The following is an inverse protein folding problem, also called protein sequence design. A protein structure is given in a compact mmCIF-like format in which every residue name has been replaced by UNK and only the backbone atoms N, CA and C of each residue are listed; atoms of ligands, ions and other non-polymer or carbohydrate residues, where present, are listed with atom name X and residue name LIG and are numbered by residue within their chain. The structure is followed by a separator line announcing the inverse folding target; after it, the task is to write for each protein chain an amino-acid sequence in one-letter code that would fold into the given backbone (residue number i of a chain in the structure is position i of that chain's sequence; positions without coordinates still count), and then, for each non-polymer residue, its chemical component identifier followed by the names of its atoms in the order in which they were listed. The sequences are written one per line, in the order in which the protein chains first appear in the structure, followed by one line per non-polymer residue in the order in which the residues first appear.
data_IF_824335031895
#
_entry.id   IF_824335031895
#
_cell.length_a   1.000
_cell.length_b   1.000
_cell.length_c   1.000
_cell.angle_alpha   90.00
_cell.angle_beta   90.00
_cell.angle_gamma   90.00
#
_symmetry.space_group_name_H-M   'P 1'
#
loop_
_entity.id
_entity.type
_entity.pdbx_description
1 polymer ?
#
# COMPACT_ATOMS: atom_id res chain seq x y z
N UNK A 1 9.40 32.18 37.79
CA UNK A 1 9.62 30.95 37.94
C UNK A 1 8.51 30.18 36.91
N UNK A 2 9.26 29.29 36.58
CA UNK A 2 9.17 28.73 34.57
C UNK A 2 8.09 27.83 34.80
N UNK A 3 7.15 27.54 33.64
CA UNK A 3 6.20 26.64 33.55
C UNK A 3 6.59 25.64 32.85
N UNK A 4 6.51 24.65 34.02
CA UNK A 4 6.31 22.96 33.07
C UNK A 4 5.22 22.13 32.32
N UNK A 5 5.78 22.85 31.25
CA UNK A 5 4.99 21.82 30.11
C UNK A 5 5.70 19.98 30.30
N UNK A 6 4.50 19.42 30.87
CA UNK A 6 4.36 17.88 30.99
C UNK A 6 4.33 17.29 29.65
N UNK A 7 5.04 16.69 28.55
CA UNK A 7 4.86 16.68 27.26
C UNK A 7 4.27 14.84 27.92
N UNK A 8 3.02 14.87 27.62
CA UNK A 8 2.17 13.51 27.01
C UNK A 8 2.29 12.66 26.27
N UNK A 9 3.06 12.15 26.58
CA UNK A 9 4.16 10.86 25.62
C UNK A 9 2.59 9.86 25.44
N UNK A 10 1.52 10.40 24.73
CA UNK A 10 1.10 9.48 23.97
C UNK A 10 1.75 8.17 23.22
N UNK A 11 1.98 6.81 24.32
CA UNK A 11 1.96 5.59 23.27
C UNK A 11 0.76 5.46 22.82
N UNK A 12 1.16 5.47 21.41
CA UNK A 12 0.00 5.02 20.24
C UNK A 12 0.43 3.83 20.79
N UNK A 13 -0.83 2.73 20.45
CA UNK A 13 -0.32 1.42 20.43
C UNK A 13 0.27 0.94 19.11
N UNK A 14 1.46 0.50 18.82
CA UNK A 14 1.40 -0.02 17.18
C UNK A 14 -0.02 -1.31 16.70
N UNK A 15 -0.81 -0.41 16.37
CA UNK A 15 -2.41 -0.52 15.72
C UNK A 15 -1.57 -1.36 14.55
N UNK A 16 -2.11 -2.69 14.55
CA UNK A 16 -1.78 -3.23 13.17
C UNK A 16 -2.54 -2.83 12.01
N UNK A 17 -2.11 -2.19 10.81
CA UNK A 17 -2.49 -1.57 9.56
C UNK A 17 -3.90 -1.99 9.23
N UNK A 18 -3.67 -2.94 8.94
CA UNK A 18 -4.49 -4.23 8.59
C UNK A 18 -6.00 -3.80 9.30
N UNK A 19 -5.72 -3.27 10.89
CA UNK A 19 -7.11 -3.34 11.46
C UNK A 19 -7.43 -2.37 11.18
N UNK A 20 -6.96 -1.19 11.21
CA UNK A 20 -7.34 0.43 10.79
C UNK A 20 -8.51 0.37 9.39
N UNK A 21 -7.61 -0.59 8.53
CA UNK A 21 -8.39 -0.59 7.14
C UNK A 21 -9.44 -1.37 7.11
N UNK A 22 -10.18 -2.42 7.44
CA UNK A 22 -11.46 -3.09 8.21
C UNK A 22 -12.03 -2.68 8.80
N UNK A 23 -11.77 -1.11 10.17
CA UNK A 23 -12.71 -0.48 10.61
C UNK A 23 -13.39 0.74 10.01
N UNK A 24 -13.24 0.60 8.88
CA UNK A 24 -13.97 2.20 8.17
C UNK A 24 -12.83 3.59 7.95
N UNK A 25 -11.74 3.17 9.02
CA UNK A 25 -10.72 4.04 9.47
C UNK A 25 -10.04 4.73 8.38
N UNK A 26 -10.02 4.32 7.28
CA UNK A 26 -9.26 4.15 5.96
C UNK A 26 -8.77 5.47 5.99
N UNK A 27 -9.01 6.19 6.50
CA UNK A 27 -8.26 7.54 6.11
C UNK A 27 -6.92 8.36 7.58
N UNK A 28 -7.45 7.18 8.46
CA UNK A 28 -6.37 7.57 9.90
C UNK A 28 -5.59 6.63 9.66
N UNK A 29 -6.09 5.52 9.24
CA UNK A 29 -4.81 4.54 8.50
C UNK A 29 -3.88 5.22 7.52
N UNK A 30 -4.24 5.82 6.61
CA UNK A 30 -3.52 6.61 5.59
C UNK A 30 -2.43 7.70 6.01
N UNK A 31 -3.16 8.16 6.87
CA UNK A 31 -2.71 9.91 7.27
C UNK A 31 -1.49 8.70 8.77
N UNK A 32 -2.14 7.82 9.40
CA UNK A 32 -0.26 7.37 9.58
C UNK A 32 0.51 6.58 9.03
N UNK A 33 0.05 5.75 7.93
CA UNK A 33 1.37 5.39 6.56
C UNK A 33 2.11 6.50 6.08
N UNK A 34 1.18 7.60 5.79
CA UNK A 34 1.83 9.00 5.03
C UNK A 34 3.05 9.32 5.85
N UNK A 35 2.43 9.54 7.21
CA UNK A 35 3.82 9.92 8.13
C UNK A 35 5.07 8.95 8.91
N UNK A 36 4.48 8.13 8.37
CA UNK A 36 6.03 6.85 8.63
C UNK A 36 6.57 6.60 7.66
N UNK A 37 5.83 6.38 5.95
CA UNK A 37 6.58 7.25 4.71
C UNK A 37 7.73 8.33 5.04
N UNK A 38 7.13 9.21 5.22
CA UNK A 38 7.72 10.55 5.45
C UNK A 38 8.84 10.49 6.38
N UNK A 39 8.85 10.06 7.11
CA UNK A 39 10.04 10.04 8.83
C UNK A 39 10.86 8.75 7.87
N UNK A 40 10.82 7.97 7.16
CA UNK A 40 11.72 6.64 6.78
C UNK A 40 12.57 7.79 5.52
N UNK A 41 11.61 8.49 4.22
CA UNK A 41 12.43 9.45 3.69
C UNK A 41 13.71 10.34 4.08
N UNK A 42 12.89 11.03 5.94
CA UNK A 42 13.75 12.03 6.17
C UNK A 42 15.04 11.77 7.01
N UNK A 43 15.14 10.47 7.15
CA UNK A 43 16.10 9.80 7.88
C UNK A 43 17.17 8.63 7.00
N UNK A 44 16.74 8.87 5.21
CA UNK A 44 17.08 8.68 4.05
C UNK A 44 17.04 7.07 4.10
N UNK A 45 16.27 6.51 4.80
CA UNK A 45 16.09 4.61 4.53
C UNK A 45 14.97 4.61 4.00
N UNK A 46 15.07 3.67 3.09
CA UNK A 46 14.27 3.01 2.12
C UNK A 46 12.43 2.63 2.97
N UNK A 47 11.64 2.72 2.38
CA UNK A 47 10.17 2.11 3.02
C UNK A 47 10.02 0.80 2.69
N UNK A 48 9.80 0.74 3.71
CA UNK A 48 9.10 -1.23 3.88
C UNK A 48 8.95 -1.36 2.88
N UNK A 49 8.56 -2.72 1.57
CA UNK A 49 7.56 -3.11 1.04
C UNK A 49 6.58 -3.20 1.28
N UNK A 50 6.32 -3.69 2.74
CA UNK A 50 4.72 -3.69 3.13
C UNK A 50 3.97 -2.44 3.72
N UNK A 51 4.96 -1.64 4.11
CA UNK A 51 4.03 -0.25 4.16
C UNK A 51 3.94 0.61 3.33
N UNK A 52 4.33 0.24 1.86
CA UNK A 52 3.81 1.17 0.88
C UNK A 52 3.10 0.32 0.17
N UNK A 53 2.75 -1.17 0.20
CA UNK A 53 1.72 -2.33 -0.12
C UNK A 53 0.53 -1.66 0.36
N UNK A 54 1.00 -1.68 1.91
CA UNK A 54 -0.70 -0.58 2.90
C UNK A 54 -0.92 0.70 2.50
N UNK A 55 -0.23 1.45 2.05
CA UNK A 55 -0.07 2.90 1.57
C UNK A 55 -1.21 2.61 0.56
N UNK A 56 -0.82 2.47 -0.49
CA UNK A 56 -1.34 2.12 -1.65
C UNK A 56 -2.97 1.56 -1.44
N UNK A 57 -3.09 0.43 -0.79
CA UNK A 57 -3.99 -0.30 -0.67
C UNK A 57 -5.28 0.60 0.06
N UNK A 58 -4.89 1.34 1.29
CA UNK A 58 -5.64 3.11 1.18
C UNK A 58 -6.32 3.74 0.74
N UNK A 59 -4.99 4.00 -0.33
CA UNK A 59 -5.00 5.37 -0.96
C UNK A 59 -6.21 4.64 -2.01
N UNK A 60 -6.37 3.02 -2.61
CA UNK A 60 -7.33 2.59 -3.42
C UNK A 60 -8.66 2.55 -3.01
N UNK A 61 -8.48 2.71 -1.08
CA UNK A 61 -9.73 2.28 -1.01
C UNK A 61 -10.53 3.18 -0.73
N UNK A 62 -9.44 4.50 -1.04
CA UNK A 62 -10.65 5.89 -0.92
C UNK A 62 -10.43 6.12 -2.07
N UNK A 63 -10.40 5.55 -3.37
CA UNK A 63 -10.61 6.24 -4.44
C UNK A 63 -9.43 6.88 -4.93
N UNK A 64 -8.54 7.31 -4.68
CA UNK A 64 -7.53 7.61 -5.04
C UNK A 64 -6.97 7.09 -5.53
N UNK A 65 -6.98 6.87 -6.90
CA UNK A 65 -6.37 5.76 -7.46
C UNK A 65 -4.86 5.57 -8.41
N UNK A 66 -4.64 7.02 -8.87
CA UNK A 66 -3.42 7.70 -8.83
C UNK A 66 -2.19 7.75 -7.87
N UNK A 67 -2.78 7.65 -7.22
CA UNK A 67 -1.66 8.31 -5.80
C UNK A 67 -1.49 6.65 -5.60
N UNK A 68 -2.47 5.80 -5.61
CA UNK A 68 -2.13 4.18 -5.08
C UNK A 68 -1.47 3.86 -6.26
N UNK A 69 -1.55 4.36 -7.09
CA UNK A 69 -0.96 3.58 -8.58
C UNK A 69 0.55 4.03 -8.25
N UNK A 70 0.79 5.61 -7.57
CA UNK A 70 2.49 5.82 -7.96
C UNK A 70 3.04 5.02 -6.28
N UNK A 71 2.25 5.33 -5.27
CA UNK A 71 2.68 4.30 -4.16
C UNK A 71 3.14 2.34 -4.34
N UNK A 72 2.25 1.81 -5.04
CA UNK A 72 2.89 0.92 -6.04
C UNK A 72 4.11 0.37 -6.97
N UNK A 73 4.06 1.78 -7.44
CA UNK A 73 5.34 1.70 -8.99
C UNK A 73 6.99 2.01 -7.88
N UNK A 74 6.57 2.55 -6.82
CA UNK A 74 7.39 2.68 -5.35
C UNK A 74 7.76 1.57 -4.92
N UNK A 75 7.17 0.66 -4.73
CA UNK A 75 7.13 -1.01 -3.90
C UNK A 75 7.84 -1.62 -5.19
N UNK A 76 7.47 -1.92 -5.98
CA UNK A 76 8.52 -2.39 -7.17
C UNK A 76 9.77 -1.60 -7.87
N UNK A 77 9.81 -0.66 -7.50
CA UNK A 77 11.28 0.36 -7.58
C UNK A 77 12.38 -0.93 -6.77
N UNK A 78 12.22 -1.20 -5.40
CA UNK A 78 12.55 -1.97 -4.63
C UNK A 78 12.71 -3.31 -4.79
N UNK A 79 11.65 -4.04 -5.39
CA UNK A 79 10.98 -5.35 -6.00
C UNK A 79 10.52 -5.21 -7.53
N UNK A 80 11.05 -5.79 -8.15
CA UNK A 80 10.33 -5.44 -9.16
C UNK A 80 9.62 -6.52 -9.40
N UNK A 81 9.68 -7.95 -8.87
CA UNK A 81 8.79 -8.79 -9.13
C UNK A 81 7.89 -9.23 -8.17
N UNK A 82 7.90 -8.18 -7.05
CA UNK A 82 6.84 -8.49 -5.96
C UNK A 82 5.72 -9.01 -6.37
N UNK A 83 4.93 -10.61 -6.37
CA UNK A 83 3.74 -11.04 -6.79
C UNK A 83 2.83 -10.55 -6.21
N UNK A 84 2.95 -9.97 -5.16
CA UNK A 84 1.79 -9.24 -4.18
C UNK A 84 1.41 -7.90 -4.48
N UNK A 85 2.59 -6.73 -4.73
CA UNK A 85 2.67 -5.82 -5.67
C UNK A 85 2.31 -5.77 -6.75
N UNK A 86 1.89 -6.76 -8.03
CA UNK A 86 1.78 -6.78 -9.16
C UNK A 86 0.55 -7.52 -9.23
N UNK A 87 0.01 -8.08 -8.30
CA UNK A 87 -1.48 -8.19 -7.85
C UNK A 87 -2.26 -7.19 -7.46
N UNK A 88 -1.76 -6.29 -6.53
CA UNK A 88 -2.70 -4.92 -6.05
C UNK A 88 -2.32 -4.08 -7.16
N UNK A 89 -1.59 -4.01 -8.04
CA UNK A 89 -1.65 -2.92 -9.50
C UNK A 89 -2.56 -3.69 -10.60
N UNK A 90 -2.89 -5.00 -10.46
CA UNK A 90 -3.91 -5.87 -11.56
C UNK A 90 -4.83 -5.47 -11.04
N UNK A 91 -5.33 -5.46 -9.60
CA UNK A 91 -7.02 -5.47 -8.91
C UNK A 91 -7.63 -3.83 -9.24
N UNK A 92 -5.99 -2.62 -9.44
CA UNK A 92 -6.26 -1.47 -9.20
C UNK A 92 -6.62 -1.14 -10.40
N UNK A 93 -6.02 -1.49 -11.55
CA UNK A 93 -6.14 -1.10 -12.99
C UNK A 93 -7.68 -1.29 -13.48
N UNK A 94 -8.40 -2.62 -12.58
CA UNK A 94 -9.60 -3.23 -12.49
C UNK A 94 -10.54 -2.20 -11.89
N UNK A 95 -10.20 -1.54 -11.37
CA UNK A 95 -10.83 -0.97 -10.83
C UNK A 95 -11.24 0.90 -11.32
N UNK A 96 -9.79 1.02 -11.80
CA UNK A 96 -9.59 2.30 -12.79
C UNK A 96 -10.40 1.70 -13.89
N UNK A 97 -11.28 0.58 -14.73
CA UNK A 97 -12.02 0.17 -16.15
C UNK A 97 -10.67 -0.19 -17.14
N UNK A 98 -9.63 -0.44 -16.56
CA UNK A 98 -8.12 -0.78 -17.29
C UNK A 98 -8.30 -2.22 -17.32
N UNK A 99 -9.05 -2.86 -17.49
CA UNK A 99 -9.06 -4.50 -17.66
C UNK A 99 -7.71 -5.00 -18.19
N UNK A 100 -7.61 -4.36 -19.09
CA UNK A 100 -6.00 -5.19 -19.84
C UNK A 100 -4.89 -5.02 -19.47
N UNK A 101 -4.68 -3.62 -18.79
CA UNK A 101 -3.41 -3.56 -17.93
C UNK A 101 -3.49 -4.00 -16.65
N UNK A 102 -4.71 -4.30 -16.05
CA UNK A 102 -4.89 -5.20 -15.07
C UNK A 102 -4.63 -6.82 -15.25
N UNK A 103 -4.94 -7.41 -16.35
CA UNK A 103 -4.57 -8.97 -17.02
C UNK A 103 -3.03 -9.05 -16.62
N UNK A 104 -2.32 -7.98 -17.72
CA UNK A 104 -1.13 -7.54 -17.44
C UNK A 104 -0.14 -8.33 -16.47
N UNK A 105 -0.61 -7.54 -15.06
CA UNK A 105 -0.13 -7.37 -14.02
C UNK A 105 -0.21 -8.52 -13.65
N UNK A 106 -1.21 -9.12 -13.86
CA UNK A 106 -1.81 -10.50 -12.84
C UNK A 106 -0.78 -11.59 -13.80
N UNK A 107 -0.58 -11.59 -14.49
CA UNK A 107 -0.01 -12.65 -15.92
C UNK A 107 1.65 -12.18 -14.94
N UNK A 108 2.35 -11.33 -14.59
CA UNK A 108 3.65 -11.12 -14.04
C UNK A 108 3.33 -11.83 -12.35
N UNK A 109 2.31 -11.45 -11.77
CA UNK A 109 2.50 -11.76 -10.59
C UNK A 109 2.11 -13.31 -10.58
N UNK A 110 1.55 -13.97 -11.59
CA UNK A 110 1.39 -15.26 -11.52
C UNK A 110 2.42 -16.14 -12.37
N UNK A 111 3.92 -15.18 -12.38
CA UNK A 111 5.08 -15.78 -12.78
C UNK A 111 5.89 -15.99 -11.70
N UNK A 112 5.50 -15.31 -10.70
CA UNK A 112 5.76 -15.13 -9.18
C UNK A 112 5.12 -16.08 -8.24
N UNK A 113 4.63 -16.58 -8.45
CA UNK A 113 3.65 -17.98 -7.94
C UNK A 113 2.92 -17.50 -6.87
N UNK A 114 2.52 -15.97 -6.98
CA UNK A 114 1.69 -15.50 -5.97
C UNK A 114 -0.17 -16.23 -5.99
N UNK A 115 -0.08 -16.90 -5.53
CA UNK A 115 -1.58 -17.45 -5.42
C UNK A 115 -2.88 -16.86 -5.76
N UNK A 116 -2.89 -15.70 -5.51
CA UNK A 116 -3.74 -14.49 -5.91
C UNK A 116 -3.89 -14.11 -7.35
N UNK A 117 -2.51 -13.63 -7.67
CA UNK A 117 -2.18 -13.19 -9.36
C UNK A 117 -2.16 -14.34 -10.06
N UNK A 118 -1.93 -15.65 -9.91
CA UNK A 118 -2.54 -17.02 -10.54
C UNK A 118 -4.09 -17.38 -10.67
N UNK A 119 -5.09 -17.49 -9.79
CA UNK A 119 -6.14 -17.21 -10.17
C UNK A 119 -7.21 -15.75 -10.29
N UNK A 120 -6.58 -15.11 -10.66
CA UNK A 120 -6.95 -13.59 -11.25
C UNK A 120 -6.53 -13.46 -12.73
N UNK A 121 -4.89 -13.86 -12.99
CA UNK A 121 -4.81 -14.52 -14.69
C UNK A 121 -5.31 -15.42 -15.01
N UNK A 122 -5.99 -16.30 -14.67
CA UNK A 122 -6.60 -17.68 -15.19
C UNK A 122 -8.27 -16.90 -15.85
N UNK A 123 -8.13 -15.94 -14.87
CA UNK A 123 -10.22 -14.81 -15.19
C UNK A 123 -9.77 -14.03 -16.84
N UNK A 124 -8.39 -14.07 -16.82
CA UNK A 124 -7.91 -12.93 -17.68
C UNK A 124 -8.13 -13.33 -19.21
N UNK A 125 -8.57 -14.89 -19.57
CA UNK A 125 -8.81 -15.50 -20.76
C UNK A 125 -9.60 -14.93 -21.96
#
# INVERSE_FOLDING_TARGET
MLHLHLRLFVKRPAVRVHRLLDLRRTRLALADLQHGHQRYQRIGRAVPLNYLQAEGAALAHLGRYADARTTYFQALESQPEDGRTLFLLGRLAQQMGDSASGCGFFRRGARQRYSYAVAAAEKCR
#
